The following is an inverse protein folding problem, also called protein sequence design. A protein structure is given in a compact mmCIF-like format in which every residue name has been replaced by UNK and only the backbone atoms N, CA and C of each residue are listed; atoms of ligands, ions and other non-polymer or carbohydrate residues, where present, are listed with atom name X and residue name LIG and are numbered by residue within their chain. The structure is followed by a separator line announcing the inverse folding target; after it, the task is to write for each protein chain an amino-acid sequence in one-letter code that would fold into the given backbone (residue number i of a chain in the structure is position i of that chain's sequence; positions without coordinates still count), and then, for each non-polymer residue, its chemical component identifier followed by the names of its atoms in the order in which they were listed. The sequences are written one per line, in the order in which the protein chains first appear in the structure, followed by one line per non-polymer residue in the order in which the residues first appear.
data_IF_304689944482
#
_entry.id   IF_304689944482
#
_cell.length_a   1.000
_cell.length_b   1.000
_cell.length_c   1.000
_cell.angle_alpha   90.00
_cell.angle_beta   90.00
_cell.angle_gamma   90.00
#
_symmetry.space_group_name_H-M   'P 1'
#
loop_
_entity.id
_entity.type
_entity.pdbx_description
1 polymer ?
#
# COMPACT_ATOMS: atom_id res chain seq x y z
N UNK A 1 28.62 -0.28 -6.71
CA UNK A 1 28.50 -0.13 -8.07
C UNK A 1 27.17 -0.68 -9.06
N UNK A 2 27.41 -2.04 -9.17
CA UNK A 2 25.85 -2.04 -10.08
C UNK A 2 24.44 -2.12 -9.43
N UNK A 3 24.05 -1.68 -8.36
CA UNK A 3 22.89 -1.03 -7.80
C UNK A 3 22.42 -0.03 -8.72
N UNK A 4 24.01 1.04 -8.37
CA UNK A 4 23.65 2.32 -8.18
C UNK A 4 23.98 3.16 -10.06
N UNK A 5 24.31 2.17 -10.89
CA UNK A 5 24.07 1.90 -11.76
C UNK A 5 22.25 1.29 -12.47
N UNK A 6 21.63 0.05 -12.04
CA UNK A 6 20.52 -0.02 -12.12
C UNK A 6 19.26 1.13 -11.38
N UNK A 7 19.42 1.49 -10.70
CA UNK A 7 18.49 3.18 -10.12
C UNK A 7 18.53 4.06 -11.18
N UNK A 8 19.86 4.30 -11.89
CA UNK A 8 20.01 5.33 -12.72
C UNK A 8 19.25 4.78 -13.81
N UNK A 9 19.15 3.84 -14.31
CA UNK A 9 19.02 3.09 -15.44
C UNK A 9 17.11 3.13 -15.53
N UNK A 10 16.58 2.91 -14.08
CA UNK A 10 15.10 2.90 -13.94
C UNK A 10 14.38 3.94 -14.02
N UNK A 11 15.37 4.95 -13.60
CA UNK A 11 15.25 6.50 -13.28
C UNK A 11 15.08 6.97 -14.91
N UNK A 12 15.99 6.61 -15.43
CA UNK A 12 15.93 6.82 -16.90
C UNK A 12 14.20 6.23 -17.78
N UNK A 13 14.58 5.33 -17.67
CA UNK A 13 13.10 4.46 -18.17
C UNK A 13 12.00 5.23 -17.83
N UNK A 14 11.60 5.08 -16.47
CA UNK A 14 10.66 5.89 -15.59
C UNK A 14 10.74 7.09 -16.12
N UNK A 15 11.10 8.11 -16.73
CA UNK A 15 11.53 9.29 -17.30
C UNK A 15 10.61 9.55 -18.95
N UNK A 16 11.12 8.54 -19.50
CA UNK A 16 11.12 8.27 -20.76
C UNK A 16 9.51 8.17 -21.01
N UNK A 17 9.13 7.16 -19.92
CA UNK A 17 8.17 6.34 -20.29
C UNK A 17 6.53 7.77 -19.65
N UNK A 18 7.51 8.51 -18.92
CA UNK A 18 6.61 9.44 -18.22
C UNK A 18 6.57 10.79 -19.06
N UNK A 19 7.38 10.87 -20.01
CA UNK A 19 7.25 12.34 -20.98
C UNK A 19 6.59 11.33 -22.35
N UNK A 20 6.81 9.56 -22.35
CA UNK A 20 5.95 9.59 -23.86
C UNK A 20 4.54 9.75 -23.94
N UNK A 21 4.03 10.58 -23.20
CA UNK A 21 2.22 10.64 -22.96
C UNK A 21 1.78 8.94 -22.85
N UNK A 22 2.12 7.83 -22.82
CA UNK A 22 1.74 6.57 -22.90
C UNK A 22 0.89 6.48 -21.59
N UNK A 23 1.31 6.87 -20.12
CA UNK A 23 0.85 7.10 -18.70
C UNK A 23 -0.78 7.11 -19.43
N UNK A 24 -0.75 8.88 -20.05
CA UNK A 24 -2.01 9.54 -20.16
C UNK A 24 -3.08 8.73 -21.26
N UNK A 25 -2.57 8.07 -22.00
CA UNK A 25 -3.39 7.27 -23.28
C UNK A 25 -3.87 5.79 -22.16
N UNK A 26 -3.25 5.21 -21.41
CA UNK A 26 -3.63 4.10 -20.58
C UNK A 26 -4.81 4.79 -19.79
N UNK A 27 -4.27 5.78 -18.78
CA UNK A 27 -5.41 5.98 -18.49
C UNK A 27 -6.52 6.85 -18.95
N UNK A 28 -6.77 7.35 -19.72
CA UNK A 28 -7.84 7.61 -21.13
C UNK A 28 -8.58 6.41 -21.30
N UNK A 29 -7.87 5.61 -21.96
CA UNK A 29 -8.82 4.11 -22.46
C UNK A 29 -9.00 3.28 -21.52
N UNK A 30 -8.16 2.91 -20.48
CA UNK A 30 -8.26 2.06 -19.86
C UNK A 30 -8.93 1.93 -18.35
N UNK A 31 -8.24 3.21 -17.55
CA UNK A 31 -8.55 3.83 -16.32
C UNK A 31 -9.92 4.36 -16.20
N UNK A 32 -10.20 5.25 -17.02
CA UNK A 32 -11.51 5.57 -17.48
C UNK A 32 -12.62 5.05 -17.01
N UNK A 33 -12.93 3.74 -16.96
CA UNK A 33 -13.84 2.95 -16.45
C UNK A 33 -13.40 2.18 -15.28
N UNK A 34 -12.22 1.51 -15.01
CA UNK A 34 -11.82 1.23 -13.98
C UNK A 34 -11.54 1.46 -12.64
N UNK A 35 -11.74 1.14 -11.58
CA UNK A 35 -11.57 1.48 -10.48
C UNK A 35 -9.51 1.27 -10.11
N UNK A 36 -9.15 2.27 -9.66
CA UNK A 36 -7.62 2.24 -9.65
C UNK A 36 -7.75 2.25 -8.05
N UNK A 37 -6.79 1.44 -7.60
CA UNK A 37 -6.69 0.81 -6.26
C UNK A 37 -5.28 1.35 -5.54
N UNK A 38 -4.61 2.13 -4.90
CA UNK A 38 -3.49 2.66 -4.62
C UNK A 38 -3.22 1.99 -3.04
N UNK A 39 -2.43 1.20 -3.04
CA UNK A 39 -1.98 0.78 -1.31
C UNK A 39 -0.87 1.43 -0.73
N UNK A 40 -0.79 2.01 0.43
CA UNK A 40 0.15 2.14 1.13
C UNK A 40 0.44 1.66 2.01
N UNK A 41 1.02 0.95 2.90
CA UNK A 41 1.90 0.46 4.32
C UNK A 41 2.02 1.53 5.30
N UNK A 42 3.16 2.61 5.25
CA UNK A 42 4.19 3.19 6.01
C UNK A 42 4.53 4.60 5.75
N UNK A 43 3.63 5.36 4.36
CA UNK A 43 4.23 6.20 3.82
C UNK A 43 4.80 7.37 4.73
N UNK A 44 5.66 8.03 4.63
CA UNK A 44 6.03 9.44 5.82
C UNK A 44 5.17 10.73 4.85
N UNK A 45 5.00 11.37 5.78
CA UNK A 45 3.67 12.52 5.77
C UNK A 45 4.30 13.55 4.43
N UNK A 46 5.29 13.53 4.50
CA UNK A 46 5.72 14.29 2.76
C UNK A 46 5.40 13.75 1.54
N UNK A 47 5.96 11.96 1.30
CA UNK A 47 5.80 11.25 0.73
C UNK A 47 4.20 10.98 0.12
N UNK A 48 3.70 11.38 1.49
CA UNK A 48 1.89 10.57 0.92
C UNK A 48 1.27 12.05 0.29
N UNK A 49 1.56 13.11 0.99
CA UNK A 49 1.15 14.52 0.82
C UNK A 49 1.20 14.69 -1.15
N UNK A 50 2.57 14.49 -1.43
CA UNK A 50 3.19 15.05 -2.47
C UNK A 50 2.52 13.65 -3.83
N UNK A 51 2.21 12.62 -3.75
CA UNK A 51 1.56 11.69 -3.69
C UNK A 51 0.20 11.96 -3.93
N UNK A 52 -0.72 12.28 -2.66
CA UNK A 52 -1.97 12.51 -2.99
C UNK A 52 -2.39 13.77 -3.84
N UNK A 53 -1.52 14.97 -3.76
CA UNK A 53 -1.83 16.07 -4.79
C UNK A 53 -1.68 15.69 -6.27
N UNK A 54 -0.54 14.98 -6.76
CA UNK A 54 -0.69 14.34 -7.91
C UNK A 54 -1.81 13.11 -8.49
N UNK A 55 -2.45 12.68 -7.17
CA UNK A 55 -3.45 11.83 -7.75
C UNK A 55 -4.75 12.41 -7.53
N UNK A 56 -4.69 13.49 -6.77
CA UNK A 56 -5.80 14.44 -6.94
C UNK A 56 -6.15 15.21 -8.53
N UNK A 57 -4.95 15.63 -8.75
CA UNK A 57 -5.16 15.82 -10.26
C UNK A 57 -5.51 15.00 -11.48
N UNK A 58 -5.14 13.54 -10.96
CA UNK A 58 -5.85 12.53 -12.28
C UNK A 58 -6.94 11.76 -11.74
N UNK A 59 -7.57 11.62 -10.86
CA UNK A 59 -8.30 10.54 -10.52
C UNK A 59 -9.19 11.23 -9.55
N UNK A 60 -10.54 10.83 -9.47
CA UNK A 60 -11.50 10.49 -8.34
C UNK A 60 -11.54 10.33 -7.42
N UNK A 61 -11.24 10.06 -5.84
CA UNK A 61 -11.22 9.58 -4.73
C UNK A 61 -12.95 9.50 -4.59
N UNK A 62 -13.03 7.71 -4.54
CA UNK A 62 -13.81 7.05 -3.65
C UNK A 62 -13.76 6.30 -2.69
N UNK A 63 -14.70 5.89 -1.85
CA UNK A 63 -14.34 5.54 -0.92
C UNK A 63 -14.77 3.87 -0.78
N UNK A 64 -14.26 3.05 0.08
CA UNK A 64 -14.55 1.84 -0.21
C UNK A 64 -16.13 0.83 -0.51
N UNK A 65 -17.18 1.64 0.92
CA UNK A 65 -18.63 1.56 0.64
C UNK A 65 -19.11 2.05 -0.43
N UNK A 66 -18.37 3.42 -1.52
CA UNK A 66 -19.19 3.09 -2.69
C UNK A 66 -18.84 2.10 -3.77
N UNK A 67 -17.22 1.62 -3.89
CA UNK A 67 -17.26 0.52 -4.81
C UNK A 67 -18.30 -0.75 -4.00
N UNK A 68 -18.14 -1.20 -2.95
CA UNK A 68 -18.75 -2.57 -2.62
C UNK A 68 -20.26 -2.30 -2.91
N UNK A 69 -20.99 -1.22 -2.53
CA UNK A 69 -22.51 -0.75 -2.87
C UNK A 69 -22.39 -1.10 -4.53
N UNK A 70 -21.58 -0.43 -5.15
CA UNK A 70 -21.47 -0.37 -7.10
C UNK A 70 -21.39 -2.08 -7.37
N UNK A 71 -20.46 -2.73 -6.81
CA UNK A 71 -20.69 -4.08 -6.96
C UNK A 71 -21.55 -5.28 -6.35
N UNK A 72 -22.38 -4.96 -5.33
CA UNK A 72 -23.52 -5.95 -5.02
C UNK A 72 -24.64 -5.73 -5.43
N UNK A 73 -24.99 -4.49 -6.11
CA UNK A 73 -26.30 -3.73 -6.80
C UNK A 73 -25.87 -3.79 -8.29
N UNK A 74 -25.09 -3.91 -8.80
CA UNK A 74 -24.34 -4.05 -9.87
C UNK A 74 -24.71 -2.57 -10.94
N UNK A 75 -24.45 -1.81 -9.86
CA UNK A 75 -24.55 -0.74 -10.40
C UNK A 75 -23.74 0.54 -10.42
N UNK A 76 -23.34 0.72 -11.39
CA UNK A 76 -21.71 1.94 -11.60
C UNK A 76 -22.30 3.89 -11.89
N UNK A 77 -23.54 3.85 -11.70
CA UNK A 77 -24.00 5.13 -12.34
C UNK A 77 -23.39 5.84 -10.83
N UNK A 78 -23.00 6.10 -9.70
CA UNK A 78 -22.66 6.43 -8.51
C UNK A 78 -21.04 6.90 -8.71
N UNK A 79 -20.14 5.89 -9.63
CA UNK A 79 -18.54 5.64 -9.52
C UNK A 79 -18.29 6.68 -10.39
N UNK A 80 -17.88 7.45 -10.37
CA UNK A 80 -17.09 8.72 -11.25
C UNK A 80 -16.08 8.42 -12.18
N UNK A 81 -15.96 9.15 -13.06
CA UNK A 81 -14.45 8.67 -14.04
C UNK A 81 -13.13 8.64 -13.56
N UNK A 82 -12.52 7.86 -13.59
CA UNK A 82 -11.20 7.78 -13.29
C UNK A 82 -11.47 7.17 -11.42
N UNK A 83 -12.09 6.74 -11.16
CA UNK A 83 -12.16 6.55 -9.67
C UNK A 83 -11.16 6.15 -9.35
N UNK A 84 -10.64 6.36 -7.60
CA UNK A 84 -9.38 5.91 -7.31
C UNK A 84 -9.48 5.85 -5.78
N UNK A 85 -9.40 4.55 -4.92
CA UNK A 85 -9.53 3.97 -3.97
C UNK A 85 -8.13 3.90 -3.57
N UNK A 86 -8.48 4.45 -2.31
CA UNK A 86 -6.79 4.83 -1.37
C UNK A 86 -6.68 3.92 0.12
N UNK A 87 -5.94 2.82 -0.25
CA UNK A 87 -6.01 2.10 1.16
C UNK A 87 -4.82 1.71 1.49
N UNK A 88 -4.95 1.28 3.10
CA UNK A 88 -3.56 1.68 4.13
C UNK A 88 -3.69 -0.35 4.23
N UNK A 89 -2.87 -0.95 4.21
CA UNK A 89 -2.07 -2.44 4.96
C UNK A 89 -1.82 -2.26 6.53
N UNK A 90 -1.93 -2.93 7.66
CA UNK A 90 -1.25 -3.50 8.73
C UNK A 90 -2.00 -2.77 9.44
N UNK A 91 -2.49 -1.58 9.55
CA UNK A 91 -2.76 -0.64 10.24
C UNK A 91 -1.47 0.31 11.36
N UNK A 92 -0.67 0.19 10.58
CA UNK A 92 1.21 0.78 11.07
C UNK A 92 0.28 2.01 12.20
N UNK A 93 1.10 2.27 13.28
CA UNK A 93 0.82 3.58 14.49
C UNK A 93 1.25 4.62 13.83
N UNK A 94 2.19 4.81 13.11
CA UNK A 94 2.88 6.13 12.35
C UNK A 94 1.60 6.52 11.26
N UNK A 95 0.93 5.72 10.77
CA UNK A 95 -0.70 6.51 10.09
C UNK A 95 -1.45 7.34 10.75
N UNK A 96 -1.40 7.48 11.97
CA UNK A 96 -1.71 8.50 12.69
C UNK A 96 -1.25 9.92 12.67
N UNK A 97 -0.55 9.94 11.75
CA UNK A 97 0.34 11.37 11.60
C UNK A 97 0.09 11.86 10.31
N UNK A 98 -1.10 10.74 9.34
CA UNK A 98 -1.61 11.37 7.94
C UNK A 98 -3.37 11.98 8.47
N UNK A 99 -3.54 11.68 9.80
CA UNK A 99 -4.71 12.19 9.92
C UNK A 99 -4.81 13.54 9.39
N UNK A 100 -4.13 14.94 9.86
CA UNK A 100 -4.36 15.87 9.27
C UNK A 100 -4.36 16.60 7.99
N UNK A 101 -3.86 15.09 6.91
CA UNK A 101 -4.14 15.04 5.19
C UNK A 101 -5.24 14.91 4.81
N UNK A 102 -5.88 13.66 5.91
CA UNK A 102 -6.74 13.13 5.32
C UNK A 102 -7.97 14.23 5.70
N UNK A 103 -8.11 14.53 6.57
CA UNK A 103 -8.80 16.06 7.13
C UNK A 103 -8.97 17.07 5.89
N UNK A 104 -7.76 17.47 5.69
CA UNK A 104 -7.39 18.78 4.73
C UNK A 104 -7.98 18.51 3.43
N UNK A 105 -7.51 16.89 2.96
CA UNK A 105 -7.70 16.46 1.47
C UNK A 105 -9.43 15.81 1.48
N UNK A 106 -9.70 16.15 2.46
CA UNK A 106 -11.38 15.35 2.72
C UNK A 106 -11.16 13.66 2.33
N UNK A 107 -9.93 13.27 2.56
CA UNK A 107 -9.78 11.54 1.84
C UNK A 107 -10.29 10.91 3.20
N UNK A 108 -11.05 9.66 2.95
CA UNK A 108 -11.62 8.32 3.72
C UNK A 108 -10.96 7.28 3.49
N UNK A 109 -9.82 7.11 3.53
CA UNK A 109 -8.69 5.78 3.10
C UNK A 109 -9.31 4.45 3.92
N UNK A 110 -9.53 3.46 3.31
CA UNK A 110 -9.77 2.04 3.94
C UNK A 110 -8.40 1.52 4.72
N UNK A 111 -8.52 1.20 5.79
CA UNK A 111 -7.35 1.10 6.68
C UNK A 111 -7.84 -0.98 7.12
N UNK A 112 -6.70 -1.58 6.55
CA UNK A 112 -6.74 -2.98 7.11
C UNK A 112 -5.92 -3.21 8.23
N UNK A 113 -6.92 -3.82 8.99
CA UNK A 113 -5.79 -4.39 9.90
C UNK A 113 -5.37 -5.07 10.76
N UNK A 114 -4.22 -5.85 10.87
CA UNK A 114 -3.67 -7.11 11.40
C UNK A 114 -4.38 -7.64 12.70
N UNK A 115 -5.34 -8.34 11.99
CA UNK A 115 -6.15 -8.54 13.94
C UNK A 115 -5.99 -9.38 15.16
N UNK A 116 -4.53 -10.19 14.09
CA UNK A 116 -3.95 -10.66 15.35
C UNK A 116 -2.86 -10.30 16.53
N UNK A 117 -2.47 -8.88 15.65
CA UNK A 117 -1.97 -7.87 16.52
C UNK A 117 -2.09 -6.49 17.17
N UNK A 118 -3.77 -5.94 16.42
CA UNK A 118 -4.46 -4.86 17.28
C UNK A 118 -4.95 -5.73 18.63
N UNK A 119 -4.33 -4.45 19.41
CA UNK A 119 -4.65 -4.57 21.12
C UNK A 119 -3.81 -6.12 21.57
N UNK A 120 -2.51 -5.96 20.93
CA UNK A 120 -1.94 -7.47 21.37
C UNK A 120 -0.35 -7.05 21.92
N UNK A 121 0.25 -7.91 23.01
CA UNK A 121 2.09 -7.83 22.50
C UNK A 121 2.57 -8.36 21.15
N UNK A 122 2.08 -8.40 20.24
CA UNK A 122 2.37 -9.22 19.17
C UNK A 122 2.91 -7.70 18.32
N UNK A 123 4.35 -8.72 17.46
CA UNK A 123 4.85 -8.18 16.61
C UNK A 123 4.97 -8.66 14.81
N UNK A 124 4.74 -7.57 14.21
CA UNK A 124 5.49 -8.38 13.09
C UNK A 124 7.01 -9.06 12.98
N UNK A 125 7.16 -10.74 13.09
CA UNK A 125 8.46 -10.95 12.80
C UNK A 125 9.42 -10.31 12.16
N UNK A 126 9.14 -9.49 10.66
CA UNK A 126 10.12 -8.95 10.05
C UNK A 126 10.38 -7.77 10.88
N UNK A 127 9.85 -7.55 11.95
CA UNK A 127 10.21 -5.98 12.69
C UNK A 127 11.00 -6.33 13.44
N UNK A 128 11.84 -8.41 13.91
CA UNK A 128 12.52 -8.45 15.12
C UNK A 128 13.71 -8.35 14.43
N UNK A 129 14.08 -9.33 13.07
CA UNK A 129 14.84 -9.40 12.77
C UNK A 129 15.43 -8.41 11.43
N UNK A 130 17.21 -8.21 11.49
CA UNK A 130 17.60 -7.64 10.35
C UNK A 130 17.14 -8.07 8.94
N UNK A 131 17.74 -6.93 7.86
CA UNK A 131 16.99 -6.97 6.44
C UNK A 131 17.80 -8.00 6.02
N UNK A 132 19.02 -8.56 6.07
CA UNK A 132 19.53 -9.30 5.76
C UNK A 132 18.77 -10.73 5.95
N UNK A 133 18.42 -11.45 7.24
CA UNK A 133 17.57 -12.82 7.58
C UNK A 133 16.23 -12.33 7.03
N UNK A 134 15.83 -11.17 7.15
CA UNK A 134 14.09 -11.56 6.64
C UNK A 134 14.21 -11.29 5.19
N UNK A 135 14.73 -11.13 4.16
CA UNK A 135 14.97 -11.81 2.74
C UNK A 135 15.06 -13.12 2.75
N UNK A 136 15.95 -13.58 3.33
CA UNK A 136 16.22 -15.45 3.29
C UNK A 136 15.01 -15.80 3.92
N UNK A 137 14.42 -15.57 5.23
CA UNK A 137 13.30 -15.77 5.51
C UNK A 137 11.75 -15.68 4.78
N UNK A 138 11.90 -14.71 4.05
CA UNK A 138 10.61 -14.72 2.94
C UNK A 138 10.64 -15.85 2.13
N UNK A 139 11.71 -16.68 1.93
CA UNK A 139 12.06 -17.13 0.40
C UNK A 139 11.31 -18.79 0.84
N UNK A 140 11.66 -18.96 2.29
CA UNK A 140 11.42 -20.04 3.07
C UNK A 140 9.95 -20.20 3.38
N UNK A 141 9.27 -21.71 3.59
CA UNK A 141 8.18 -22.39 3.90
C UNK A 141 7.96 -21.63 5.15
N UNK A 142 6.40 -21.69 5.78
CA UNK A 142 6.00 -20.90 6.95
C UNK A 142 6.97 -21.72 8.07
N UNK A 143 6.45 -23.13 7.98
CA UNK A 143 6.76 -24.37 9.34
C UNK A 143 8.47 -23.64 9.66
N UNK A 144 9.09 -24.01 8.29
CA UNK A 144 10.63 -23.23 8.77
C UNK A 144 10.95 -22.33 9.22
N UNK A 145 10.04 -21.26 8.61
CA UNK A 145 10.39 -19.20 8.69
C UNK A 145 10.14 -19.60 10.63
N UNK A 146 8.82 -20.45 10.92
CA UNK A 146 8.22 -20.19 12.26
C UNK A 146 9.58 -20.85 13.11
N UNK A 147 10.42 -22.47 12.74
CA UNK A 147 11.10 -22.97 13.76
C UNK A 147 12.74 -21.64 13.83
N UNK A 148 12.64 -21.61 12.58
CA UNK A 148 14.11 -20.65 12.96
C UNK A 148 13.85 -19.75 13.72
N UNK A 149 13.10 -18.61 13.49
CA UNK A 149 12.40 -17.68 13.72
C UNK A 149 12.02 -17.71 15.96
N UNK A 150 11.66 -19.01 15.92
CA UNK A 150 11.65 -19.36 17.59
C UNK A 150 13.00 -19.93 17.98
N UNK A 151 14.01 -20.45 17.24
CA UNK A 151 15.59 -20.90 17.82
C UNK A 151 16.21 -20.02 17.81
N UNK A 152 16.68 -18.69 16.99
CA UNK A 152 17.45 -17.99 16.89
C UNK A 152 17.11 -16.19 17.41
N UNK A 153 16.18 -16.16 17.29
CA UNK A 153 15.29 -14.81 17.44
C UNK A 153 14.35 -15.01 18.56
N UNK A 154 14.40 -16.04 19.73
CA UNK A 154 13.00 -16.22 20.61
C UNK A 154 12.16 -15.75 20.22
N UNK A 155 11.69 -15.76 18.91
CA UNK A 155 10.10 -15.54 18.73
C UNK A 155 9.51 -16.19 19.19
N UNK A 156 8.24 -15.70 20.10
CA UNK A 156 7.10 -16.75 20.96
C UNK A 156 5.72 -16.40 20.08
N UNK A 157 5.36 -17.37 19.01
CA UNK A 157 4.09 -16.99 18.66
C UNK A 157 3.17 -17.45 19.88
N UNK A 158 2.77 -16.35 20.36
CA UNK A 158 1.37 -16.79 21.41
C UNK A 158 0.92 -17.55 21.09
N UNK A 159 0.40 -18.62 21.63
CA UNK A 159 -0.58 -20.28 21.97
C UNK A 159 -2.30 -19.54 22.03
N UNK A 160 -2.01 -18.24 22.02
CA UNK A 160 -3.71 -17.57 22.43
C UNK A 160 -4.61 -17.01 20.77
N UNK A 161 -4.48 -17.58 20.09
CA UNK A 161 -5.48 -17.22 18.67
C UNK A 161 -5.63 -18.09 17.36
#
# INVERSE_FOLDING_TARGET
MKNFFIKIFKEIIATIILFSGIPTLIRFFIAKKKVTIVLYHNPTVQTFEEHLIYLKKKYNLIELKDLTYSIYNNTWTNIPRFPLLITFDDGHKSNYKLIKLFKKYKLKPTIYLCTKIVNSLRFFWFKIIDDENKEILKTISQNNREKILKERFNFKKDDKG
#
